data_IF_016489809885
#
_entry.id   IF_016489809885
#
_cell.length_a   1.000
_cell.length_b   1.000
_cell.length_c   1.000
_cell.angle_alpha   90.00
_cell.angle_beta   90.00
_cell.angle_gamma   90.00
#
_symmetry.space_group_name_H-M   'P 1'
#
loop_
_entity.id
_entity.type
_entity.pdbx_description
1 polymer ?
#
# COMPACT_ATOMS: atom_id res chain seq x y z
N UNK A 1 -0.66 7.92 -10.15
CA UNK A 1 -2.43 8.02 -9.76
C UNK A 1 -2.80 8.88 -10.31
N UNK A 2 -2.39 10.40 -9.73
CA UNK A 2 -3.32 11.41 -9.99
C UNK A 2 -3.98 11.40 -11.44
N UNK A 3 -2.96 11.39 -12.59
CA UNK A 3 -3.57 11.43 -13.99
C UNK A 3 -4.51 10.45 -14.03
N UNK A 4 -4.50 8.72 -13.51
CA UNK A 4 -5.24 7.85 -13.74
C UNK A 4 -6.30 8.19 -13.47
N UNK A 5 -6.87 8.65 -12.20
CA UNK A 5 -7.86 8.75 -11.71
C UNK A 5 -8.50 10.02 -12.32
N UNK A 6 -7.97 11.04 -12.96
CA UNK A 6 -8.78 12.22 -13.45
C UNK A 6 -9.17 11.42 -14.71
N UNK A 7 -8.34 10.96 -15.48
CA UNK A 7 -8.85 10.22 -16.80
C UNK A 7 -9.77 9.24 -16.93
N UNK A 8 -9.55 8.39 -15.80
CA UNK A 8 -10.90 7.16 -16.22
C UNK A 8 -11.81 7.42 -14.83
N UNK A 9 -11.81 8.65 -14.05
CA UNK A 9 -12.72 8.41 -12.87
C UNK A 9 -12.98 7.86 -11.84
N UNK A 10 -11.54 6.57 -12.11
CA UNK A 10 -11.48 5.69 -11.07
C UNK A 10 -10.50 5.96 -10.04
N UNK A 11 -11.55 6.14 -8.53
CA UNK A 11 -10.29 6.16 -7.39
C UNK A 11 -9.50 5.22 -7.65
N UNK A 12 -8.00 5.52 -7.03
CA UNK A 12 -7.31 4.13 -6.26
C UNK A 12 -7.83 3.40 -5.28
N UNK A 13 -8.21 2.45 -5.67
CA UNK A 13 -8.48 1.31 -4.07
C UNK A 13 -7.43 1.42 -2.70
N UNK A 14 -6.51 1.48 -3.59
CA UNK A 14 -4.87 1.63 -2.47
C UNK A 14 -3.29 2.21 -3.26
N UNK A 15 -2.78 2.60 -2.73
CA UNK A 15 -1.76 3.62 -3.11
C UNK A 15 -0.70 2.96 -2.52
N UNK A 16 0.45 2.17 -3.27
CA UNK A 16 1.80 1.46 -2.82
C UNK A 16 2.35 2.26 -2.29
N UNK A 17 3.06 2.48 -1.25
CA UNK A 17 4.05 3.22 -0.50
C UNK A 17 5.14 2.57 -0.26
N UNK A 18 6.28 3.05 -0.27
CA UNK A 18 7.63 2.35 0.34
C UNK A 18 8.21 3.04 1.10
N UNK A 19 9.81 2.34 1.47
CA UNK A 19 11.04 3.67 2.05
C UNK A 19 11.44 3.66 0.78
N UNK A 20 12.16 4.40 0.90
CA UNK A 20 13.29 4.66 -0.40
C UNK A 20 14.49 3.86 -0.91
N UNK A 21 14.72 3.21 -1.58
CA UNK A 21 15.54 2.47 -2.31
C UNK A 21 17.12 2.67 -1.92
N UNK A 22 17.51 2.26 -1.07
CA UNK A 22 18.98 2.85 -0.56
C UNK A 22 19.97 1.56 -0.37
N UNK A 23 20.61 1.35 -0.79
CA UNK A 23 22.11 0.26 -1.16
C UNK A 23 21.89 -0.22 0.19
N UNK A 24 21.80 -1.58 0.54
CA UNK A 24 22.28 -2.29 1.79
C UNK A 24 21.17 -2.10 2.98
N UNK A 25 20.07 -1.97 2.56
CA UNK A 25 18.67 -1.31 3.51
C UNK A 25 18.05 -2.19 2.93
N UNK A 26 16.79 -2.88 3.93
CA UNK A 26 15.93 -3.35 3.38
C UNK A 26 14.45 -2.82 3.27
N UNK A 27 14.04 -2.25 1.97
CA UNK A 27 12.80 -2.09 1.50
C UNK A 27 11.50 -2.56 1.98
N UNK A 28 10.96 -1.64 2.57
CA UNK A 28 9.89 -1.80 3.24
C UNK A 28 8.50 -1.14 2.65
N UNK A 29 7.68 -1.56 2.18
CA UNK A 29 6.31 -1.52 1.64
C UNK A 29 5.28 -1.64 1.97
N UNK A 30 4.53 -0.95 2.08
CA UNK A 30 2.87 -1.07 2.51
C UNK A 30 1.98 -0.39 1.55
N UNK A 31 0.41 -0.97 1.35
CA UNK A 31 -0.52 -0.45 0.36
C UNK A 31 -1.20 0.86 1.88
N UNK A 32 -1.09 2.50 1.39
CA UNK A 32 -1.69 2.95 1.99
C UNK A 32 -3.54 3.01 1.38
N UNK A 33 -4.35 2.95 2.17
CA UNK A 33 -5.85 2.67 2.56
C UNK A 33 -6.17 4.35 2.71
N UNK A 34 -7.27 4.48 1.81
CA UNK A 34 -8.66 5.50 1.91
C UNK A 34 -8.94 5.30 3.63
N UNK A 35 -9.01 6.44 3.99
CA UNK A 35 -9.62 6.83 5.07
C UNK A 35 -11.15 6.15 5.15
N UNK A 36 -11.77 5.16 5.84
CA UNK A 36 -11.10 5.03 7.39
C UNK A 36 -10.29 4.20 7.27
N UNK A 37 -10.14 3.30 5.86
CA UNK A 37 -9.46 2.03 5.87
C UNK A 37 -8.17 1.73 6.97
N UNK A 38 -7.58 1.22 7.18
CA UNK A 38 -6.55 1.06 7.73
C UNK A 38 -4.99 -0.39 7.30
N UNK A 39 -3.84 -0.75 6.83
CA UNK A 39 -3.61 -1.53 6.44
C UNK A 39 -3.25 -2.73 7.85
N UNK A 40 -3.67 -3.96 7.21
CA UNK A 40 -3.77 -5.08 8.46
C UNK A 40 -3.09 -6.11 7.77
N UNK A 41 -2.09 -6.80 8.44
CA UNK A 41 -1.49 -7.80 8.03
C UNK A 41 -2.01 -9.26 7.96
N UNK A 42 -2.03 -10.18 7.11
CA UNK A 42 -2.95 -11.07 6.64
C UNK A 42 -2.68 -12.31 7.30
N UNK A 43 -1.45 -11.81 8.17
CA UNK A 43 -1.26 -13.09 8.99
C UNK A 43 -0.04 -14.53 8.57
N UNK A 44 -0.16 -14.54 7.29
CA UNK A 44 1.18 -15.02 6.85
C UNK A 44 2.18 -14.17 5.25
N UNK A 45 3.25 -14.41 5.10
CA UNK A 45 3.80 -13.72 4.20
C UNK A 45 4.58 -12.51 5.04
N UNK A 46 5.90 -12.02 3.75
CA UNK A 46 7.20 -10.94 4.77
C UNK A 46 6.17 -9.73 5.39
N UNK A 47 6.39 -9.31 6.65
CA UNK A 47 6.36 -7.92 7.51
C UNK A 47 6.26 -6.84 6.16
N UNK A 48 7.40 -6.85 5.75
CA UNK A 48 8.09 -6.10 4.74
C UNK A 48 7.14 -6.06 3.43
N UNK A 49 6.75 -6.29 2.86
CA UNK A 49 6.01 -6.55 1.59
C UNK A 49 4.50 -6.33 1.62
N UNK A 50 4.19 -5.05 1.16
CA UNK A 50 2.73 -4.45 0.93
C UNK A 50 1.80 -5.46 0.46
N UNK A 51 2.24 -7.10 -0.45
CA UNK A 51 1.26 -7.95 -0.93
C UNK A 51 0.67 -8.60 0.60
N UNK A 52 1.65 -8.73 1.83
CA UNK A 52 1.35 -9.28 2.82
C UNK A 52 0.36 -8.58 3.46
N UNK A 53 0.03 -7.27 3.47
CA UNK A 53 -1.41 -6.16 3.97
C UNK A 53 -2.68 -6.45 3.21
N UNK A 54 -3.54 -6.03 3.60
CA UNK A 54 -4.83 -5.62 3.06
C UNK A 54 -5.74 -4.58 3.36
N UNK A 55 -6.26 -3.69 3.23
CA UNK A 55 -7.08 -2.68 3.85
C UNK A 55 -8.53 -3.12 4.54
N UNK A 56 -8.15 -2.95 5.94
CA UNK A 56 -9.83 -3.13 6.19
C UNK A 56 -10.15 -1.73 7.06
N UNK A 57 -11.80 -1.47 7.20
CA UNK A 57 -12.13 -0.78 7.86
C UNK A 57 -12.15 -1.42 9.44
N UNK A 58 -11.79 -0.45 10.35
CA UNK A 58 -11.30 -0.75 12.04
C UNK A 58 -12.65 0.59 12.71
#
# INVERSE_FOLDING_TARGET
>A
VIDSWVSSGKAPETILAGTPEVPDQKQITRPLCPYPGVAVYKGSGSTDDAASFECRIK
#
